data_IF_737746433655
#
_entry.id   IF_737746433655
#
_cell.length_a   1.000
_cell.length_b   1.000
_cell.length_c   1.000
_cell.angle_alpha   90.00
_cell.angle_beta   90.00
_cell.angle_gamma   90.00
#
_symmetry.space_group_name_H-M   'P 1'
#
loop_
_entity.id
_entity.type
_entity.pdbx_description
1 polymer ?
#
# COMPACT_ATOMS: atom_id res chain seq x y z
N UNK A 1 -1.00 -13.65 -3.64
CA UNK A 1 -1.82 -12.48 -3.61
C UNK A 1 -3.31 -13.00 -3.36
N UNK A 2 -3.60 -12.97 -2.43
CA UNK A 2 -5.51 -13.38 -2.34
C UNK A 2 -5.85 -11.99 -3.29
N UNK A 3 -7.58 -11.79 -3.90
CA UNK A 3 -8.09 -10.72 -4.27
C UNK A 3 -7.54 -9.11 -3.72
N UNK A 4 -7.80 -8.81 -2.29
CA UNK A 4 -7.38 -8.02 -1.75
C UNK A 4 -6.48 -7.12 -1.12
N UNK A 5 -5.10 -8.07 -1.51
CA UNK A 5 -4.05 -7.86 -1.85
C UNK A 5 -3.54 -7.62 -2.56
N UNK A 6 -3.95 -8.15 -4.25
CA UNK A 6 -4.00 -8.15 -5.60
C UNK A 6 -4.62 -6.47 -5.66
N UNK A 7 -5.93 -5.77 -5.55
CA UNK A 7 -6.79 -4.76 -5.43
C UNK A 7 -5.81 -3.76 -5.08
N UNK A 8 -5.07 -3.84 -3.67
CA UNK A 8 -4.13 -2.88 -3.18
C UNK A 8 -2.99 -2.87 -4.14
N UNK A 9 -2.36 -3.88 -4.16
CA UNK A 9 -1.03 -3.76 -5.19
C UNK A 9 -1.31 -3.20 -6.49
N UNK A 10 -2.37 -4.07 -7.24
CA UNK A 10 -1.98 -3.11 -8.69
C UNK A 10 -2.86 -1.59 -8.85
N UNK A 11 -3.67 -1.26 -7.48
CA UNK A 11 -4.22 0.36 -7.55
C UNK A 11 -2.56 0.76 -7.47
N UNK A 12 -1.92 0.51 -6.39
CA UNK A 12 -0.42 1.34 -6.13
C UNK A 12 0.35 1.50 -7.68
N UNK A 13 0.77 0.19 -8.49
CA UNK A 13 1.68 -0.28 -9.61
C UNK A 13 0.56 0.78 -10.28
N UNK A 14 -0.25 1.15 -10.98
CA UNK A 14 -1.40 1.30 -11.80
C UNK A 14 -1.32 2.87 -11.31
N UNK A 15 -0.71 3.68 -10.17
CA UNK A 15 -0.55 4.77 -10.33
C UNK A 15 0.77 5.06 -9.67
N UNK A 16 1.65 4.41 -10.56
CA UNK A 16 3.19 4.98 -10.19
C UNK A 16 3.82 5.00 -8.84
N UNK A 17 3.38 3.55 -8.09
CA UNK A 17 4.02 3.32 -7.17
C UNK A 17 5.05 2.31 -7.20
N UNK A 18 6.48 2.37 -7.67
CA UNK A 18 7.16 1.37 -7.82
C UNK A 18 6.99 -0.12 -6.85
N UNK A 19 6.89 -1.12 -7.67
CA UNK A 19 6.51 -2.62 -6.75
C UNK A 19 6.81 -3.07 -5.84
N UNK A 20 8.08 -2.74 -5.22
CA UNK A 20 8.75 -3.08 -3.64
C UNK A 20 7.87 -2.23 -2.78
N UNK A 21 7.49 -0.61 -3.00
CA UNK A 21 6.67 -0.18 -1.86
C UNK A 21 5.03 -0.62 -2.13
N UNK A 22 4.36 -0.84 -3.41
CA UNK A 22 3.24 -1.41 -3.73
C UNK A 22 3.34 -2.59 -2.69
N UNK A 23 4.28 -3.85 -2.34
CA UNK A 23 4.43 -4.87 -1.64
C UNK A 23 4.02 -4.15 -0.39
N UNK A 24 5.04 -2.80 0.57
CA UNK A 24 5.04 -2.50 1.69
C UNK A 24 3.42 -1.59 1.83
N UNK A 25 2.49 -1.37 0.86
CA UNK A 25 1.30 -1.07 1.32
C UNK A 25 0.50 -1.89 1.33
N UNK A 26 0.86 -3.16 0.73
CA UNK A 26 -0.21 -4.58 0.95
C UNK A 26 0.00 -4.87 2.20
N UNK A 27 1.72 -4.86 2.90
CA UNK A 27 1.79 -5.38 4.18
C UNK A 27 0.82 -4.32 5.27
N UNK A 28 1.09 -2.53 5.27
CA UNK A 28 0.19 -2.05 5.85
C UNK A 28 -0.85 -2.31 5.71
N UNK A 29 -1.65 -2.57 4.95
CA UNK A 29 -3.00 -3.19 4.45
C UNK A 29 -3.66 -4.06 5.35
N UNK A 30 -3.00 -5.19 5.32
CA UNK A 30 -3.00 -6.35 6.14
C UNK A 30 -2.71 -5.76 7.53
N UNK A 31 -1.75 -5.51 8.31
CA UNK A 31 -1.43 -5.29 9.32
C UNK A 31 -3.13 -3.90 10.03
N UNK A 32 -3.17 -2.69 9.65
CA UNK A 32 -4.85 -1.97 9.51
C UNK A 32 -5.90 -2.72 9.73
N UNK A 33 -5.94 -3.83 8.47
CA UNK A 33 -7.51 -4.77 7.95
C UNK A 33 -7.58 -5.63 9.24
N UNK A 34 -6.40 -5.95 9.96
CA UNK A 34 -6.75 -7.89 10.39
C UNK A 34 -6.28 -8.29 9.43
N UNK A 35 -5.44 -8.52 8.31
CA UNK A 35 -5.75 -9.78 7.25
C UNK A 35 -7.24 -9.12 6.28
N UNK A 36 -7.55 -8.19 5.85
CA UNK A 36 -8.81 -7.91 5.49
C UNK A 36 -10.26 -8.67 6.42
N UNK A 37 -10.12 -8.53 7.81
CA UNK A 37 -11.14 -9.76 8.42
C UNK A 37 -12.01 -8.61 9.13
N UNK A 38 -11.16 -7.58 9.79
CA UNK A 38 -11.82 -6.36 10.65
C UNK A 38 -13.18 -5.76 9.82
N UNK A 39 -13.84 -5.66 11.73
CA UNK A 39 -15.41 -4.87 10.73
C UNK A 39 -15.25 -3.67 9.90
N UNK A 40 -14.13 -2.65 10.46
CA UNK A 40 -14.15 -1.42 9.67
C UNK A 40 -13.54 -1.66 8.39
N UNK A 41 -13.06 -2.61 8.00
CA UNK A 41 -12.84 -3.20 6.86
C UNK A 41 -14.24 -3.51 5.93
N UNK A 42 -14.46 -4.73 6.61
CA UNK A 42 -16.15 -5.49 5.97
C UNK A 42 -17.08 -4.92 5.97
N UNK A 43 -17.50 -3.52 6.65
CA UNK A 43 -17.86 -2.55 6.46
C UNK A 43 -18.36 -1.39 5.47
N UNK A 44 -16.82 -1.20 5.70
CA UNK A 44 -16.43 -0.14 4.33
C UNK A 44 -15.79 -0.36 3.60
N UNK A 45 -15.30 -1.05 3.36
CA UNK A 45 -13.61 -1.25 2.54
C UNK A 45 -12.98 -0.40 2.80
N UNK A 46 -12.80 0.03 4.11
CA UNK A 46 -11.32 0.64 4.99
C UNK A 46 -10.15 -0.33 5.26
N UNK A 47 -9.50 -0.60 4.28
CA UNK A 47 -8.34 -1.05 4.65
C UNK A 47 -6.90 -0.53 5.35
N UNK A 48 -6.89 0.72 5.37
CA UNK A 48 -6.16 1.58 6.05
C UNK A 48 -6.68 2.57 7.38
N UNK A 49 -7.91 2.24 7.67
CA UNK A 49 -8.34 2.66 9.33
C UNK A 49 -8.84 4.31 8.65
N UNK A 50 -8.70 4.89 8.11
CA UNK A 50 -8.78 6.47 7.56
C UNK A 50 -10.09 6.74 8.46
N UNK A 51 -10.32 7.84 9.00
CA UNK A 51 -11.26 8.43 9.37
C UNK A 51 -12.05 9.43 8.27
N UNK A 52 -13.25 9.56 8.12
CA UNK A 52 -13.34 10.54 7.31
C UNK A 52 -13.73 11.83 7.75
N UNK A 53 -13.75 12.70 6.88
CA UNK A 53 -12.88 14.00 7.70
C UNK A 53 -13.55 14.89 6.04
N UNK A 54 -14.02 14.16 5.04
CA UNK A 54 -14.83 15.03 3.72
C UNK A 54 -14.02 14.59 2.95
N UNK A 55 -13.07 13.93 3.07
CA UNK A 55 -11.98 13.33 1.50
C UNK A 55 -12.63 13.34 0.54
N UNK A 56 -12.44 13.37 -1.03
CA UNK A 56 -13.05 13.00 -2.15
C UNK A 56 -13.38 11.58 -2.20
N UNK A 57 -14.20 10.62 -2.85
CA UNK A 57 -13.76 9.34 -3.17
C UNK A 57 -13.95 8.89 -1.47
N UNK A 58 -14.68 8.87 -0.43
CA UNK A 58 -15.39 8.16 0.60
C UNK A 58 -16.47 8.89 0.86
N UNK A 59 -17.13 8.19 1.39
CA UNK A 59 -18.67 9.05 2.76
C UNK A 59 -18.68 8.99 3.75
N UNK A 60 -19.42 8.79 4.61
CA UNK A 60 -19.58 8.48 6.16
C UNK A 60 -19.79 6.86 6.09
N UNK A 61 -19.35 6.57 6.89
CA UNK A 61 -18.94 5.24 7.26
C UNK A 61 -19.71 4.89 8.71
N UNK A 62 -19.32 4.07 9.47
CA UNK A 62 -19.65 3.16 10.57
C UNK A 62 -18.79 4.59 11.86
N UNK A 63 -19.28 4.33 12.75
CA UNK A 63 -18.70 5.11 13.92
C UNK A 63 -17.18 4.45 14.72
N UNK A 64 -16.42 5.48 14.59
CA UNK A 64 -15.38 5.11 15.65
C UNK A 64 -15.86 4.74 17.10
N UNK A 65 -14.73 4.15 17.57
CA UNK A 65 -14.57 3.73 18.86
C UNK A 65 -14.76 4.93 19.46
N UNK A 66 -15.73 5.08 20.21
CA UNK A 66 -16.08 6.49 21.47
C UNK A 66 -15.08 7.54 21.84
N UNK A 67 -13.76 6.21 22.27
CA UNK A 67 -12.52 6.91 22.86
C UNK A 67 -11.84 7.62 21.64
N UNK A 68 -11.99 7.21 20.64
CA UNK A 68 -10.87 7.93 19.33
C UNK A 68 -11.98 9.41 18.76
N UNK A 69 -13.38 9.22 18.68
CA UNK A 69 -14.18 10.53 18.16
C UNK A 69 -14.60 9.75 16.62
N UNK A 70 -15.86 10.50 16.17
CA UNK A 70 -16.23 10.54 14.57
C UNK A 70 -15.98 9.21 13.86
N UNK A 71 -16.36 8.94 12.76
CA UNK A 71 -16.66 8.17 11.71
C UNK A 71 -15.37 7.61 10.94
N UNK A 72 -15.47 6.39 10.43
CA UNK A 72 -14.35 5.99 9.67
C UNK A 72 -15.08 6.38 8.30
N UNK A 73 -14.26 6.54 7.25
CA UNK A 73 -14.49 6.48 5.75
C UNK A 73 -14.87 5.06 5.19
N UNK A 74 -15.68 5.45 4.55
CA UNK A 74 -16.58 4.56 3.65
C UNK A 74 -16.26 4.58 2.34
N UNK A 75 -15.87 3.45 1.51
CA UNK A 75 -15.23 3.32 0.08
C UNK A 75 -16.10 2.70 -0.49
N UNK A 76 -15.96 2.98 -1.88
CA UNK A 76 -17.01 2.00 -2.47
C UNK A 76 -16.41 1.16 -2.91
N UNK A 77 -14.84 0.60 -3.38
CA UNK A 77 -14.04 -0.53 -3.04
C UNK A 77 -13.00 -0.61 -2.71
N UNK A 78 -12.23 -1.52 -2.37
CA UNK A 78 -10.73 -2.02 -1.83
C UNK A 78 -9.89 -0.70 -2.64
N UNK A 79 -10.03 -0.74 -3.84
CA UNK A 79 -9.68 -0.04 -4.71
C UNK A 79 -9.11 1.45 -4.14
N UNK A 80 -10.42 2.29 -4.09
CA UNK A 80 -10.58 3.41 -3.62
C UNK A 80 -10.08 4.23 -2.33
N UNK A 81 -9.85 2.74 -1.35
CA UNK A 81 -9.54 2.63 -0.25
C UNK A 81 -7.66 2.52 -0.09
N UNK A 82 -7.42 1.69 -1.44
CA UNK A 82 -6.08 1.59 -1.61
C UNK A 82 -5.67 3.43 -2.38
N UNK A 83 -6.63 4.21 -3.19
CA UNK A 83 -6.04 5.48 -3.97
C UNK A 83 -6.05 5.68 -2.45
N UNK A 84 -6.37 6.27 -2.01
CA UNK A 84 -6.62 7.53 -0.82
C UNK A 84 -4.65 7.23 -0.30
N UNK A 85 -4.34 5.47 0.15
CA UNK A 85 -3.08 5.95 0.97
C UNK A 85 -2.27 6.70 -0.16
N UNK A 86 -2.50 5.87 -1.08
CA UNK A 86 -1.07 6.55 -2.59
C UNK A 86 -1.29 7.91 -2.87
N UNK A 87 -2.30 8.54 -2.38
CA UNK A 87 -2.46 10.03 -2.97
C UNK A 87 -1.89 10.21 -1.68
N UNK A 88 -1.99 10.41 -0.78
CA UNK A 88 -1.79 10.16 0.86
C UNK A 88 -0.15 10.26 0.63
N UNK A 89 0.87 9.10 0.05
CA UNK A 89 1.96 9.65 0.10
C UNK A 89 2.41 10.27 -1.21
N UNK A 90 1.86 10.36 -1.93
CA UNK A 90 2.42 11.81 -3.40
C UNK A 90 2.10 12.72 -2.43
N UNK A 91 0.93 13.17 -1.54
CA UNK A 91 0.95 14.48 -1.12
C UNK A 91 2.37 14.36 -0.05
N UNK A 92 2.59 13.38 0.28
CA UNK A 92 3.95 13.48 1.57
C UNK A 92 5.05 13.94 0.61
N UNK A 93 5.32 13.27 -0.51
CA UNK A 93 6.35 13.12 -1.38
C UNK A 93 6.48 14.79 -1.96
N UNK A 94 5.28 15.77 -2.10
CA UNK A 94 5.27 17.04 -2.56
C UNK A 94 5.49 18.25 -1.55
N UNK A 95 5.07 17.41 -0.51
CA UNK A 95 5.35 18.05 0.90
C UNK A 95 6.66 18.08 1.56
N UNK A 96 7.60 17.45 1.14
CA UNK A 96 8.64 17.17 1.45
C UNK A 96 9.12 16.09 2.78
N UNK A 97 8.30 15.70 3.29
CA UNK A 97 8.55 14.92 4.04
C UNK A 97 9.15 13.49 3.61
N UNK A 98 9.11 13.09 2.86
CA UNK A 98 10.22 12.08 1.67
C UNK A 98 10.39 12.91 0.49
N UNK A 99 11.70 12.50 -0.01
CA UNK A 99 12.07 12.71 -1.41
C UNK A 99 11.39 12.30 -2.48
N UNK A 100 11.63 10.95 -2.41
CA UNK A 100 10.69 10.13 -3.73
C UNK A 100 10.30 8.74 -3.13
N UNK A 101 9.85 7.64 -3.54
CA UNK A 101 9.76 6.78 -3.49
C UNK A 101 10.92 5.65 -2.89
N UNK A 102 12.48 5.95 -3.10
CA UNK A 102 13.20 5.02 -2.85
C UNK A 102 13.60 5.38 -1.16
N UNK A 103 13.14 6.51 -0.55
CA UNK A 103 13.10 6.77 0.82
C UNK A 103 12.79 5.90 1.17
N UNK A 104 11.61 5.20 1.09
CA UNK A 104 10.38 4.44 2.09
C UNK A 104 10.37 2.85 1.49
N UNK A 105 11.28 2.45 1.07
CA UNK A 105 11.29 1.19 -0.07
C UNK A 105 11.92 -0.26 1.17
N UNK A 106 11.98 -0.03 2.14
CA UNK A 106 12.20 -0.86 2.94
C UNK A 106 11.07 -0.91 3.98
N UNK A 107 11.09 -1.94 5.13
CA UNK A 107 10.22 -1.86 6.12
C UNK A 107 10.18 -1.04 7.32
N UNK A 108 11.33 -0.86 7.33
CA UNK A 108 12.29 0.14 8.38
C UNK A 108 11.87 1.04 7.69
N UNK A 109 12.23 1.77 6.87
CA UNK A 109 12.44 3.39 6.01
C UNK A 109 10.52 3.53 6.29
N UNK A 110 9.87 2.52 5.23
CA UNK A 110 8.50 2.90 5.25
C UNK A 110 7.79 3.30 7.02
N UNK A 111 8.05 2.20 7.85
CA UNK A 111 7.55 2.50 9.16
C UNK A 111 7.97 4.18 9.28
N UNK A 112 9.44 4.37 9.66
CA UNK A 112 10.11 5.14 9.98
C UNK A 112 8.51 6.87 9.39
N UNK A 113 9.24 6.54 8.14
CA UNK A 113 8.34 7.77 7.34
C UNK A 113 6.90 7.80 7.44
N UNK A 114 5.78 6.95 7.93
CA UNK A 114 4.82 6.37 8.38
C UNK A 114 4.52 7.24 9.82
N UNK A 115 5.90 7.25 10.72
CA UNK A 115 5.91 8.04 11.70
C UNK A 115 6.27 9.59 12.11
N UNK A 116 6.81 9.30 11.00
CA UNK A 116 7.48 10.98 10.87
C UNK A 116 6.58 12.09 10.66
N UNK A 117 5.52 11.16 9.56
CA UNK A 117 4.18 12.10 9.01
C UNK A 117 3.27 12.08 9.73
N UNK A 118 3.55 11.35 11.09
CA UNK A 118 1.97 11.26 12.39
C UNK A 118 0.73 10.15 11.94
N UNK A 119 1.40 9.05 11.07
CA UNK A 119 -0.04 8.43 10.86
C UNK A 119 -0.57 7.36 11.63
N UNK A 120 0.52 6.72 12.75
CA UNK A 120 0.42 5.91 14.04
C UNK A 120 0.92 6.22 15.45
N UNK A 121 0.77 6.40 16.21
CA UNK A 121 0.80 6.56 17.70
C UNK A 121 1.43 5.65 18.41
N UNK A 122 1.26 4.22 17.88
CA UNK A 122 2.68 3.01 18.77
C UNK A 122 4.18 3.29 18.45
N UNK A 123 4.64 2.82 18.88
CA UNK A 123 6.66 2.51 18.76
C UNK A 123 6.68 2.31 17.37
N UNK A 124 7.70 2.76 16.48
CA UNK A 124 8.54 2.03 15.83
C UNK A 124 8.87 1.01 15.60
N UNK A 125 9.45 0.35 16.49
CA UNK A 125 9.77 -1.06 16.89
C UNK A 125 8.57 -2.32 16.51
N UNK A 126 7.00 -1.36 17.29
CA UNK A 126 6.05 -2.39 16.87
C UNK A 126 5.81 -2.52 15.98
N UNK A 127 5.12 -1.13 15.27
CA UNK A 127 4.44 -0.95 13.62
C UNK A 127 5.52 -1.84 12.69
N UNK A 128 7.11 -1.56 12.86
CA UNK A 128 8.20 -2.33 11.57
C UNK A 128 7.66 -3.79 11.55
N UNK A 129 8.02 -4.46 13.13
CA UNK A 129 7.91 -5.66 13.67
C UNK A 129 6.12 -6.13 12.39
N UNK A 130 5.30 -5.43 12.70
CA UNK A 130 3.69 -5.76 12.08
C UNK A 130 4.12 -5.66 10.90
N UNK A 131 4.84 -4.98 10.31
CA UNK A 131 4.74 -4.60 8.95
C UNK A 131 5.69 -6.06 8.21
N UNK A 132 7.21 -6.16 9.18
CA UNK A 132 7.53 -7.04 8.49
C UNK A 132 6.92 -9.07 8.52
N UNK A 133 5.83 -8.74 9.23
CA UNK A 133 5.12 -9.88 9.76
C UNK A 133 4.28 -10.24 8.37
N UNK A 134 3.87 -8.97 7.65
CA UNK A 134 2.61 -9.11 7.01
C UNK A 134 3.81 -9.21 5.33
N UNK A 135 4.82 -8.62 5.39
CA UNK A 135 5.54 -8.61 4.07
C UNK A 135 6.40 -9.70 3.63
N UNK A 136 6.77 -9.93 4.79
CA UNK A 136 7.81 -12.08 4.42
C UNK A 136 6.35 -13.04 3.70
N UNK A 137 5.25 -12.62 4.12
CA UNK A 137 4.00 -13.67 3.45
C UNK A 137 3.78 -13.03 2.25
N UNK A 138 4.29 -12.06 2.26
CA UNK A 138 3.18 -11.49 0.41
C UNK A 138 4.49 -12.36 -1.25
N UNK A 139 5.31 -12.85 -0.52
CA UNK A 139 6.17 -13.98 -1.63
C UNK A 139 6.54 -12.87 -2.47
N UNK A 140 7.84 -12.59 -2.80
CA UNK A 140 8.58 -11.85 -4.39
C UNK A 140 8.76 -12.51 -5.62
N UNK A 141 7.25 -13.90 -5.78
CA UNK A 141 7.45 -14.52 -6.79
C UNK A 141 6.63 -13.51 -7.42
N UNK A 142 6.97 -12.80 -8.96
CA UNK A 142 6.77 -12.68 -10.32
C UNK A 142 7.96 -11.60 -10.81
N UNK A 143 9.15 -12.33 -10.85
CA UNK A 143 10.01 -11.30 -11.12
C UNK A 143 10.86 -12.56 -12.39
N UNK A 144 10.17 -13.57 -12.87
CA UNK A 144 10.49 -14.02 -14.36
C UNK A 144 9.34 -14.30 -15.34
N UNK A 145 9.46 -12.91 -15.77
CA UNK A 145 8.62 -12.81 -16.88
C UNK A 145 9.00 -11.40 -17.96
N UNK A 146 10.27 -10.98 -17.69
CA UNK A 146 10.96 -10.37 -18.70
C UNK A 146 11.85 -11.09 -19.52
N UNK A 147 11.64 -11.75 -19.96
CA UNK A 147 12.90 -12.29 -20.89
C UNK A 147 12.93 -10.83 -22.46
N UNK A 148 14.36 -10.37 -21.35
CA UNK A 148 14.38 -9.05 -22.51
C UNK A 148 14.37 -9.41 -24.01
N UNK A 149 13.42 -8.97 -24.66
CA UNK A 149 13.00 -8.63 -26.41
C UNK A 149 14.48 -8.97 -27.32
N UNK A 150 15.30 -7.98 -26.25
CA UNK A 150 16.63 -8.27 -26.64
C UNK A 150 17.57 -8.95 -27.28
N UNK A 151 17.28 -9.98 -26.19
CA UNK A 151 18.22 -11.51 -26.90
C UNK A 151 17.38 -12.26 -28.26
N UNK A 152 16.36 -12.06 -28.80
CA UNK A 152 16.18 -12.69 -30.10
C UNK A 152 16.47 -12.03 -31.57
N UNK A 153 16.94 -10.72 -31.59
CA UNK A 153 17.47 -9.93 -32.66
C UNK A 153 18.59 -10.77 -33.25
N UNK A 154 19.56 -11.30 -32.06
CA UNK A 154 20.78 -11.56 -32.44
C UNK A 154 20.99 -12.91 -33.04
N UNK A 155 19.86 -13.85 -32.62
CA UNK A 155 19.97 -15.43 -33.02
C UNK A 155 19.58 -15.53 -34.53
N UNK A 156 18.47 -14.25 -34.98
CA UNK A 156 18.25 -14.60 -36.51
C UNK A 156 19.29 -13.81 -37.42
N UNK A 157 20.50 -13.39 -36.94
CA UNK A 157 21.11 -12.87 -37.82
C UNK A 157 22.83 -13.60 -38.45
N UNK A 158 22.70 -14.62 -37.40
CA UNK A 158 23.76 -15.97 -37.52
C UNK A 158 23.41 -17.08 -38.45
N UNK A 159 21.93 -17.32 -38.40
CA UNK A 159 21.20 -18.32 -39.26
C UNK A 159 20.98 -18.06 -40.94
N UNK A 160 21.41 -16.56 -41.60
CA UNK A 160 21.18 -16.26 -42.50
C UNK A 160 22.56 -15.58 -43.24
N UNK A 161 23.54 -16.57 -42.88
CA UNK A 161 25.33 -15.96 -43.42
C UNK A 161 25.38 -17.16 -44.48
#
# INVERSE_FOLDING_TARGET
>A
MNVYESAVYNTAVNNEVPGSVALLIVAQAKHESSNFTSKVFLQNNNAFGYKYVGQSGAVQGTAAPASEGGYYAKYDSVEDSALEVVNWWKRRIRQGVISDWSDINTTETYAAALKKAGYYGDSLSNYTAALKKWFTGLDLGQETGFVSIAALLFITYWLFK
#
